data_IF_284833873895
#
_entry.id   IF_284833873895
#
_cell.length_a   1.000
_cell.length_b   1.000
_cell.length_c   1.000
_cell.angle_alpha   90.00
_cell.angle_beta   90.00
_cell.angle_gamma   90.00
#
_symmetry.space_group_name_H-M   'P 1'
#
loop_
_entity.id
_entity.type
_entity.pdbx_description
1 polymer ?
#
# COMPACT_ATOMS: atom_id res chain seq x y z
N UNK A 1 45.19 -35.82 3.11
CA UNK A 1 44.77 -34.49 2.54
C UNK A 1 44.28 -34.18 0.95
N UNK A 2 43.52 -35.17 0.60
CA UNK A 2 42.85 -35.03 -0.40
C UNK A 2 41.11 -34.78 -0.09
N UNK A 3 40.94 -35.93 0.88
CA UNK A 3 39.44 -36.07 1.66
C UNK A 3 38.91 -34.92 1.93
N UNK A 4 39.80 -34.02 2.38
CA UNK A 4 39.23 -32.70 3.16
C UNK A 4 38.73 -31.51 1.96
N UNK A 5 39.42 -31.45 0.74
CA UNK A 5 39.72 -31.01 -0.38
C UNK A 5 38.52 -31.55 -1.59
N UNK A 6 38.05 -31.99 -1.04
CA UNK A 6 37.05 -33.04 -1.66
C UNK A 6 35.53 -32.81 -1.12
N UNK A 7 35.46 -32.53 -0.22
CA UNK A 7 34.34 -32.56 0.90
C UNK A 7 34.20 -31.13 0.82
N UNK A 8 35.20 -29.72 0.60
CA UNK A 8 34.85 -28.38 1.01
C UNK A 8 34.73 -28.32 -0.45
N UNK A 9 34.88 -28.65 -1.75
CA UNK A 9 34.50 -28.70 -3.48
C UNK A 9 33.42 -29.06 -3.22
N UNK A 10 32.69 -30.26 -3.13
CA UNK A 10 30.70 -30.76 -2.56
C UNK A 10 30.43 -29.89 -1.87
N UNK A 11 30.75 -29.15 -0.82
CA UNK A 11 30.19 -28.12 0.18
C UNK A 11 29.62 -26.82 -1.06
N UNK A 12 30.51 -26.32 -1.24
CA UNK A 12 30.66 -25.36 -2.08
C UNK A 12 29.21 -25.58 -3.40
N UNK A 13 29.22 -27.07 -3.85
CA UNK A 13 27.90 -27.21 -5.79
C UNK A 13 26.80 -27.35 -4.38
N UNK A 14 26.77 -27.73 -3.43
CA UNK A 14 25.59 -27.80 -2.40
C UNK A 14 24.94 -26.38 -2.28
N UNK A 15 25.90 -24.86 -2.07
CA UNK A 15 25.74 -23.78 -2.03
C UNK A 15 25.27 -22.61 -3.08
N UNK A 16 24.72 -23.42 -4.60
CA UNK A 16 24.27 -22.78 -5.48
C UNK A 16 22.80 -22.55 -5.09
N UNK A 17 22.29 -22.46 -4.58
CA UNK A 17 20.92 -22.84 -4.52
C UNK A 17 19.97 -21.64 -4.64
N UNK A 18 18.56 -22.10 -5.52
CA UNK A 18 17.19 -21.89 -5.22
C UNK A 18 16.67 -20.67 -5.70
N UNK A 19 17.27 -19.76 -6.71
CA UNK A 19 17.01 -18.43 -7.46
C UNK A 19 16.26 -18.69 -8.54
N UNK A 20 15.58 -20.08 -9.43
CA UNK A 20 15.12 -20.44 -10.28
C UNK A 20 13.72 -20.30 -10.08
N UNK A 21 13.25 -18.90 -10.40
CA UNK A 21 11.66 -18.53 -9.87
C UNK A 21 10.84 -19.61 -11.00
N UNK A 22 10.50 -20.94 -11.13
CA UNK A 22 9.86 -21.20 -12.22
C UNK A 22 8.71 -21.74 -11.46
N UNK A 23 8.68 -22.34 -9.78
CA UNK A 23 7.65 -22.16 -9.54
C UNK A 23 7.48 -21.76 -8.66
N UNK A 24 6.77 -20.15 -8.67
CA UNK A 24 6.33 -19.30 -7.76
C UNK A 24 5.18 -19.69 -6.83
N UNK A 25 5.22 -19.87 -5.43
CA UNK A 25 4.40 -20.36 -4.46
C UNK A 25 3.52 -19.23 -4.54
N UNK A 26 3.39 -18.15 -5.14
CA UNK A 26 2.22 -17.00 -4.71
C UNK A 26 1.14 -17.48 -6.59
N UNK A 27 0.32 -17.30 -6.17
CA UNK A 27 -1.08 -17.61 -7.36
C UNK A 27 -0.60 -16.36 -7.96
N UNK A 28 -0.26 -17.27 -9.63
CA UNK A 28 -0.41 -16.81 -10.25
C UNK A 28 -1.08 -15.08 -10.87
N UNK A 29 -0.76 -14.31 -10.88
CA UNK A 29 -1.45 -12.88 -11.59
C UNK A 29 -2.45 -13.18 -12.44
N UNK A 30 -3.23 -13.01 -12.22
CA UNK A 30 -4.63 -12.75 -12.93
C UNK A 30 -5.17 -12.14 -14.21
N UNK A 31 -5.27 -12.04 -15.64
CA UNK A 31 -5.48 -11.02 -16.72
C UNK A 31 -6.23 -9.95 -16.23
N UNK A 32 -7.40 -10.20 -15.24
CA UNK A 32 -8.46 -8.81 -14.75
C UNK A 32 -7.44 -7.88 -13.74
N UNK A 33 -6.53 -8.97 -12.42
CA UNK A 33 -5.46 -8.06 -11.95
C UNK A 33 -4.63 -7.01 -12.58
N UNK A 34 -4.14 -7.71 -13.84
CA UNK A 34 -2.77 -6.47 -14.38
C UNK A 34 -3.63 -5.80 -15.29
N UNK A 35 -4.98 -5.97 -15.88
CA UNK A 35 -5.28 -4.73 -16.32
C UNK A 35 -5.68 -3.61 -15.29
N UNK A 36 -6.36 -3.97 -14.25
CA UNK A 36 -6.42 -3.09 -13.21
C UNK A 36 -5.45 -2.33 -12.92
N UNK A 37 -4.09 -3.27 -12.54
CA UNK A 37 -2.58 -2.72 -12.31
C UNK A 37 -2.07 -1.28 -13.40
N UNK A 38 -2.78 -2.21 -14.70
CA UNK A 38 -2.10 -1.14 -16.06
C UNK A 38 -2.93 0.15 -15.80
N UNK A 39 -4.45 0.31 -15.55
CA UNK A 39 -5.65 1.15 -15.63
C UNK A 39 -4.84 2.21 -14.55
N UNK A 40 -4.30 2.03 -13.10
CA UNK A 40 -4.35 2.56 -11.72
C UNK A 40 -2.70 3.04 -12.21
N UNK A 41 -1.86 2.56 -12.88
CA UNK A 41 -0.90 3.07 -13.66
C UNK A 41 -1.26 4.45 -14.61
N UNK A 42 -1.65 4.09 -15.30
CA UNK A 42 -2.41 5.05 -16.73
C UNK A 42 -2.57 6.40 -15.91
N UNK A 43 -3.44 6.28 -14.26
CA UNK A 43 -4.38 7.08 -13.88
C UNK A 43 -3.30 7.91 -13.00
N UNK A 44 -2.48 7.39 -13.42
CA UNK A 44 -1.14 8.64 -12.66
C UNK A 44 -0.42 8.87 -13.90
N UNK A 45 -0.53 8.90 -14.85
CA UNK A 45 -0.01 9.42 -16.43
C UNK A 45 1.65 8.00 -16.81
N UNK A 46 1.29 7.07 -16.49
CA UNK A 46 2.03 5.78 -17.39
C UNK A 46 1.00 5.55 -18.44
N UNK A 47 2.16 5.11 -19.69
CA UNK A 47 1.62 4.83 -21.04
C UNK A 47 2.17 3.77 -21.66
N UNK A 48 1.84 2.45 -21.03
CA UNK A 48 2.35 1.33 -21.57
C UNK A 48 2.46 0.92 -22.69
N UNK A 49 1.67 2.17 -24.00
CA UNK A 49 1.87 1.57 -25.33
C UNK A 49 3.05 2.20 -25.81
N UNK A 50 4.05 2.56 -24.84
CA UNK A 50 5.63 3.49 -25.67
C UNK A 50 6.27 2.12 -25.05
N UNK A 51 5.94 1.11 -24.65
CA UNK A 51 7.39 -0.32 -24.84
C UNK A 51 8.60 0.20 -24.43
N UNK A 52 9.42 -0.10 -25.25
CA UNK A 52 10.62 0.08 -26.05
C UNK A 52 11.34 1.35 -25.77
N UNK A 53 10.28 2.36 -26.27
CA UNK A 53 10.44 3.49 -26.79
C UNK A 53 10.42 4.31 -25.43
N UNK A 54 10.04 4.23 -24.44
CA UNK A 54 10.48 4.23 -22.91
C UNK A 54 11.37 4.24 -22.28
N UNK A 55 11.57 4.77 -21.11
CA UNK A 55 12.79 4.98 -20.08
C UNK A 55 12.01 3.46 -19.22
N UNK A 56 12.47 2.57 -19.46
CA UNK A 56 11.88 1.36 -19.50
C UNK A 56 13.18 0.67 -18.25
N UNK A 57 12.88 0.07 -17.11
CA UNK A 57 12.00 0.67 -15.99
C UNK A 57 12.00 1.34 -14.81
N UNK A 58 12.73 2.90 -15.54
CA UNK A 58 12.53 4.43 -14.56
C UNK A 58 11.16 4.17 -14.56
N UNK A 59 10.32 4.53 -16.00
CA UNK A 59 9.20 5.39 -15.99
C UNK A 59 8.19 4.34 -15.46
N UNK A 60 8.06 3.33 -15.16
CA UNK A 60 7.03 2.72 -14.54
C UNK A 60 7.68 2.65 -12.83
N UNK A 61 8.60 2.85 -12.38
CA UNK A 61 8.60 2.91 -10.93
C UNK A 61 8.54 3.98 -10.54
N UNK A 62 8.67 5.04 -11.24
CA UNK A 62 8.37 6.78 -11.02
C UNK A 62 6.86 6.45 -11.09
N UNK A 63 6.06 6.43 -11.84
CA UNK A 63 4.44 5.63 -11.76
C UNK A 63 4.06 5.06 -10.82
N UNK A 64 4.98 3.88 -10.27
CA UNK A 64 4.51 3.55 -8.68
C UNK A 64 4.37 4.84 -7.82
N UNK A 65 5.31 5.48 -7.47
CA UNK A 65 5.43 6.42 -6.62
C UNK A 65 4.30 7.34 -6.71
N UNK A 66 3.99 7.66 -7.72
CA UNK A 66 2.88 8.38 -8.40
C UNK A 66 1.97 8.10 -7.30
N UNK A 67 1.35 6.81 -7.72
CA UNK A 67 0.29 5.95 -7.50
C UNK A 67 0.46 5.65 -5.92
N UNK A 68 1.36 5.24 -4.98
CA UNK A 68 0.96 5.24 -3.83
C UNK A 68 1.02 6.37 -3.09
N UNK A 69 1.66 8.02 -3.75
CA UNK A 69 1.52 8.87 -3.10
C UNK A 69 -0.42 9.73 -3.41
N UNK A 70 -0.20 9.14 -4.56
CA UNK A 70 -2.20 9.21 -4.89
C UNK A 70 -2.97 8.67 -3.81
N UNK A 71 -2.76 7.20 -3.54
CA UNK A 71 -3.41 6.38 -2.71
C UNK A 71 -3.32 6.69 -1.15
N UNK A 72 -2.11 7.58 -0.66
CA UNK A 72 -2.42 8.38 0.42
C UNK A 72 -2.72 9.08 0.66
N UNK A 73 -3.15 10.01 -0.32
CA UNK A 73 -3.85 11.11 -0.44
C UNK A 73 -5.55 10.98 -0.19
N UNK A 74 -6.13 10.01 -0.35
CA UNK A 74 -7.05 9.23 -0.93
C UNK A 74 -7.88 9.06 0.42
N UNK A 75 -6.80 8.23 1.44
CA UNK A 75 -6.98 7.51 2.12
C UNK A 75 -6.90 8.84 3.04
N UNK A 76 -6.00 9.86 3.29
CA UNK A 76 -6.06 11.09 4.61
C UNK A 76 -7.43 11.94 4.30
N UNK A 77 -8.01 12.03 2.93
CA UNK A 77 -9.19 12.56 2.28
C UNK A 77 -9.90 11.75 3.09
N UNK A 78 -10.53 9.90 3.28
CA UNK A 78 -11.31 9.28 3.45
C UNK A 78 -11.21 9.87 4.57
N UNK A 79 -10.24 9.27 5.46
CA UNK A 79 -10.66 9.81 7.26
C UNK A 79 -11.00 11.19 7.78
N UNK A 80 -10.49 12.28 7.03
CA UNK A 80 -10.76 13.36 7.46
C UNK A 80 -12.36 13.75 7.01
N UNK A 81 -12.94 12.97 5.98
CA UNK A 81 -14.32 13.13 5.39
C UNK A 81 -15.33 11.97 6.50
N UNK A 82 -14.58 11.35 7.15
CA UNK A 82 -15.46 10.83 8.72
C UNK A 82 -15.17 11.81 9.54
N UNK A 83 -14.46 12.71 9.93
CA UNK A 83 -14.53 13.54 10.62
C UNK A 83 -13.89 12.98 12.23
N UNK A 84 -12.99 13.96 13.18
CA UNK A 84 -12.84 13.20 14.75
C UNK A 84 -14.25 13.20 15.17
N UNK A 85 -14.92 12.56 15.88
CA UNK A 85 -16.45 12.17 16.65
C UNK A 85 -15.74 13.26 17.46
N UNK A 86 -16.53 14.37 17.26
CA UNK A 86 -16.37 15.71 18.18
C UNK A 86 -17.78 15.01 19.36
N UNK A 87 -16.65 15.26 20.48
CA UNK A 87 -17.58 15.35 21.56
C UNK A 87 -18.77 15.96 21.90
N UNK A 88 -20.38 15.52 21.45
CA UNK A 88 -21.36 15.98 21.62
C UNK A 88 -21.56 16.17 23.09
N UNK A 89 -21.05 17.32 22.98
CA UNK A 89 -21.55 18.13 24.56
C UNK A 89 -23.17 18.55 24.19
N UNK A 90 -23.41 17.64 24.71
CA UNK A 90 -25.33 18.13 25.25
C UNK A 90 -24.85 18.67 26.49
N UNK A 91 -24.82 19.96 26.53
CA UNK A 91 -25.43 20.93 27.09
C UNK A 91 -26.71 21.16 27.31
N UNK A 92 -27.47 19.94 28.36
CA UNK A 92 -28.70 20.29 28.40
C UNK A 92 -28.71 21.42 29.64
N UNK A 93 -29.72 22.33 29.32
CA UNK A 93 -29.31 23.34 29.90
C UNK A 93 -30.28 23.14 30.66
N UNK A 94 -29.45 23.49 31.89
CA UNK A 94 -30.04 24.08 33.24
C UNK A 94 -31.60 24.54 33.33
N UNK A 95 -32.81 24.03 34.38
CA UNK A 95 -33.88 25.45 34.70
C UNK A 95 -33.23 25.98 35.26
N UNK A 96 -33.16 27.39 34.51
CA UNK A 96 -33.60 28.79 35.06
C UNK A 96 -34.83 29.20 35.61
N UNK A 97 -35.52 28.39 36.32
CA UNK A 97 -36.49 29.19 37.23
C UNK A 97 -36.84 28.07 38.16
N UNK A 98 -36.39 27.75 39.25
CA UNK A 98 -36.78 27.56 40.58
C UNK A 98 -36.59 28.26 41.74
N UNK A 99 -36.56 29.21 41.66
CA UNK A 99 -36.31 30.12 42.99
C UNK A 99 -36.43 31.28 43.31
N UNK A 100 -37.78 31.48 42.81
CA UNK A 100 -38.74 32.67 42.73
C UNK A 100 -39.98 32.51 43.06
N UNK A 101 -40.11 31.74 44.57
CA UNK A 101 -41.51 30.99 45.15
C UNK A 101 -40.91 31.34 46.83
N UNK A 102 -40.44 32.30 47.39
CA UNK A 102 -40.41 32.24 48.88
C UNK A 102 -40.12 33.76 49.36
N UNK A 103 -41.64 34.37 50.12
CA UNK A 103 -41.86 35.46 50.59
C UNK A 103 -41.29 37.04 50.12
N UNK A 104 -42.37 37.57 49.71
CA UNK A 104 -43.03 38.36 50.52
C UNK A 104 -44.17 39.73 50.39
#
# INVERSE_FOLDING_TARGET
>A
MKSFVAAAAAAMLLAAPVASFAQSSAPPATRAQVIQELKDLESVGYNPARGEAGDYPNDLMAARQRLDAKRLAQRDSDEAAYGPAEAVHVESGRPANAALMRAQ
#
